data_IF_748298072904
#
_entry.id   IF_748298072904
#
_cell.length_a   1.000
_cell.length_b   1.000
_cell.length_c   1.000
_cell.angle_alpha   90.00
_cell.angle_beta   90.00
_cell.angle_gamma   90.00
#
_symmetry.space_group_name_H-M   'P 1'
#
loop_
_entity.id
_entity.type
_entity.pdbx_description
1 polymer ?
#
# COMPACT_ATOMS: atom_id res chain seq x y z
N UNK A 1 -16.51 -5.33 -15.63
CA UNK A 1 -17.43 -4.97 -14.49
C UNK A 1 -16.29 -5.47 -13.57
N UNK A 2 -15.82 -4.50 -12.63
CA UNK A 2 -14.66 -5.29 -11.81
C UNK A 2 -15.71 -6.44 -10.55
N UNK A 3 -14.73 -7.66 -10.45
CA UNK A 3 -15.71 -8.16 -9.37
C UNK A 3 -15.57 -7.32 -8.27
N UNK A 4 -17.11 -7.18 -7.74
CA UNK A 4 -17.55 -6.89 -6.49
C UNK A 4 -16.89 -7.82 -5.47
N UNK A 5 -15.96 -8.55 -5.10
CA UNK A 5 -15.23 -9.46 -4.34
C UNK A 5 -13.88 -9.85 -4.72
N UNK A 6 -13.36 -9.50 -3.55
CA UNK A 6 -11.62 -10.50 -3.26
C UNK A 6 -11.44 -11.29 -2.65
N UNK A 7 -10.36 -11.65 -3.32
CA UNK A 7 -10.09 -13.26 -2.51
C UNK A 7 -8.65 -13.09 -1.85
N UNK A 8 -8.75 -13.25 -0.16
CA UNK A 8 -7.34 -12.68 1.04
C UNK A 8 -6.90 -14.12 1.02
N UNK A 9 -5.59 -14.61 0.82
CA UNK A 9 -4.97 -15.64 1.42
C UNK A 9 -3.92 -15.63 2.47
N UNK A 10 -3.72 -16.39 3.57
CA UNK A 10 -2.53 -16.86 4.16
C UNK A 10 -3.61 -16.03 5.72
N UNK A 11 -2.75 -16.77 6.49
CA UNK A 11 -3.08 -16.53 8.27
C UNK A 11 -2.84 -15.06 8.75
N UNK A 12 -2.19 -14.41 8.35
CA UNK A 12 -2.00 -12.58 8.49
C UNK A 12 -2.61 -12.35 8.12
N UNK A 13 -2.92 -12.01 7.04
CA UNK A 13 -3.57 -11.33 5.89
C UNK A 13 -5.16 -11.56 6.41
N UNK A 14 -5.17 -12.62 6.24
CA UNK A 14 -6.52 -13.00 7.12
C UNK A 14 -7.27 -11.99 8.19
N UNK A 15 -6.03 -12.05 9.23
CA UNK A 15 -6.13 -11.74 10.33
C UNK A 15 -6.71 -10.35 10.60
N UNK A 16 -5.23 -9.67 9.95
CA UNK A 16 -5.40 -8.50 9.21
C UNK A 16 -6.51 -7.83 9.10
N UNK A 17 -7.18 -8.65 8.04
CA UNK A 17 -8.46 -7.81 7.48
C UNK A 17 -10.07 -8.43 8.33
N UNK A 18 -9.71 -8.97 9.24
CA UNK A 18 -10.87 -9.25 10.51
C UNK A 18 -10.41 -8.07 11.62
N UNK A 19 -9.71 -7.79 11.79
CA UNK A 19 -8.86 -6.63 12.64
C UNK A 19 -9.23 -5.39 12.58
N UNK A 20 -9.18 -4.94 10.92
CA UNK A 20 -9.09 -3.47 10.16
C UNK A 20 -10.65 -2.90 9.88
N UNK A 21 -11.39 -4.68 8.66
CA UNK A 21 -12.37 -4.33 8.08
C UNK A 21 -12.91 -5.13 8.00
N UNK A 22 -13.73 -5.86 9.39
CA UNK A 22 -14.21 -7.06 9.60
C UNK A 22 -15.38 -6.91 8.98
N UNK A 23 -16.34 -5.53 8.40
CA UNK A 23 -17.61 -5.27 7.76
C UNK A 23 -17.30 -5.83 6.33
N UNK A 24 -16.33 -5.73 6.16
CA UNK A 24 -15.97 -6.44 4.39
C UNK A 24 -16.12 -7.90 4.40
N UNK A 25 -16.16 -8.83 5.34
CA UNK A 25 -16.05 -10.27 5.51
C UNK A 25 -17.56 -11.01 4.99
N UNK A 26 -17.18 -11.66 4.18
CA UNK A 26 -17.96 -12.14 3.74
C UNK A 26 -18.24 -14.07 4.03
N UNK A 27 -17.03 -14.59 3.28
CA UNK A 27 -17.05 -15.94 3.93
C UNK A 27 -15.46 -16.50 3.90
N UNK A 28 -15.40 -17.29 4.75
CA UNK A 28 -14.04 -17.81 5.42
C UNK A 28 -14.04 -19.44 5.11
N UNK A 29 -12.73 -19.64 4.42
CA UNK A 29 -12.58 -21.18 4.47
C UNK A 29 -10.99 -21.77 4.77
N UNK A 30 -10.30 -22.78 5.51
CA UNK A 30 -9.62 -23.03 5.70
C UNK A 30 -9.84 -24.37 5.74
N UNK A 31 -8.41 -25.13 6.16
CA UNK A 31 -8.26 -26.49 6.05
C UNK A 31 -7.97 -26.98 7.36
N UNK A 32 -7.79 -28.29 7.83
CA UNK A 32 -7.41 -28.76 8.55
C UNK A 32 -6.87 -28.88 9.79
N UNK A 33 -5.49 -28.84 8.69
CA UNK A 33 -3.70 -27.72 9.55
C UNK A 33 -4.06 -27.08 10.09
N UNK A 34 -5.01 -25.80 9.34
CA UNK A 34 -5.42 -24.14 9.83
C UNK A 34 -6.81 -23.95 10.58
N UNK A 35 -7.35 -24.85 11.16
CA UNK A 35 -8.17 -24.91 11.78
C UNK A 35 -7.97 -24.52 13.12
N UNK A 36 -7.49 -25.14 13.88
CA UNK A 36 -6.72 -24.47 15.16
C UNK A 36 -6.59 -23.02 15.20
N UNK A 37 -5.58 -22.73 14.24
CA UNK A 37 -5.33 -21.18 14.40
C UNK A 37 -6.60 -20.38 13.87
N UNK A 38 -7.72 -20.71 13.31
CA UNK A 38 -8.87 -20.54 12.24
C UNK A 38 -9.68 -20.23 14.04
N UNK A 39 -10.05 -20.68 14.81
CA UNK A 39 -11.22 -21.16 15.63
C UNK A 39 -11.93 -19.55 16.28
N UNK A 40 -10.82 -18.49 16.49
CA UNK A 40 -11.55 -17.28 16.64
C UNK A 40 -12.46 -16.55 15.40
N UNK A 41 -11.93 -17.09 14.61
CA UNK A 41 -12.43 -16.53 13.69
C UNK A 41 -13.76 -16.94 13.09
N UNK A 42 -13.82 -18.15 12.97
CA UNK A 42 -14.76 -19.03 12.94
C UNK A 42 -15.86 -18.40 14.02
N UNK A 43 -15.62 -18.37 15.56
CA UNK A 43 -16.17 -17.85 16.42
C UNK A 43 -17.30 -16.56 16.15
N UNK A 44 -16.26 -15.45 15.58
CA UNK A 44 -16.92 -14.27 14.83
C UNK A 44 -17.79 -14.50 13.56
N UNK A 45 -17.30 -15.25 12.39
CA UNK A 45 -18.60 -15.65 11.57
C UNK A 45 -19.57 -16.24 11.86
N UNK A 46 -19.64 -17.66 13.14
CA UNK A 46 -20.79 -17.67 13.57
C UNK A 46 -21.82 -16.54 14.40
N UNK A 47 -21.18 -15.49 14.68
CA UNK A 47 -21.72 -14.20 15.49
C UNK A 47 -22.44 -13.55 14.76
N UNK A 48 -21.97 -13.72 13.66
CA UNK A 48 -22.36 -12.18 12.36
C UNK A 48 -22.93 -13.28 11.04
N UNK A 49 -23.41 -14.81 11.72
CA UNK A 49 -23.97 -15.35 10.89
C UNK A 49 -23.24 -15.62 9.14
N UNK A 50 -22.01 -15.37 9.29
CA UNK A 50 -21.60 -15.81 7.75
C UNK A 50 -21.24 -16.82 7.56
N UNK A 51 -20.97 -17.52 6.18
CA UNK A 51 -20.47 -18.67 5.81
C UNK A 51 -18.87 -18.74 6.13
N UNK A 52 -18.51 -19.96 6.83
CA UNK A 52 -17.14 -20.61 6.82
C UNK A 52 -17.54 -22.20 7.34
N UNK A 53 -16.48 -22.55 6.17
CA UNK A 53 -16.00 -23.98 6.14
C UNK A 53 -14.97 -24.30 6.21
N UNK A 54 -14.51 -25.78 6.64
CA UNK A 54 -13.28 -26.39 6.86
C UNK A 54 -13.58 -27.36 5.39
N UNK A 55 -12.35 -27.12 4.80
CA UNK A 55 -12.26 -27.57 3.21
C UNK A 55 -10.89 -28.29 2.65
N UNK A 56 -11.03 -29.18 1.80
CA UNK A 56 -9.93 -29.64 1.66
C UNK A 56 -8.87 -28.83 0.68
N UNK A 57 -7.37 -28.91 0.75
CA UNK A 57 -6.42 -27.88 0.42
C UNK A 57 -7.04 -27.27 -1.48
N UNK A 58 -7.40 -28.72 -2.21
CA UNK A 58 -7.94 -28.60 -3.55
C UNK A 58 -8.90 -27.65 -3.56
N UNK A 59 -10.38 -27.72 -2.41
CA UNK A 59 -10.67 -26.42 -2.90
C UNK A 59 -10.46 -25.25 -2.62
N UNK A 60 -9.42 -25.21 -1.82
CA UNK A 60 -8.85 -23.67 -1.33
C UNK A 60 -7.76 -23.20 -2.46
N UNK A 61 -7.52 -23.82 -3.33
CA UNK A 61 -6.73 -23.45 -4.69
C UNK A 61 -7.69 -23.13 -5.52
N UNK A 62 -8.71 -23.35 -5.70
CA UNK A 62 -10.48 -23.40 -6.95
C UNK A 62 -10.68 -22.33 -6.31
N UNK A 63 -10.56 -21.55 -4.83
CA UNK A 63 -11.41 -20.63 -4.17
C UNK A 63 -10.15 -19.55 -4.53
N UNK A 64 -9.21 -19.45 -4.37
CA UNK A 64 -8.33 -18.85 -4.40
C UNK A 64 -7.62 -18.25 -5.76
N UNK A 65 -7.77 -19.26 -6.79
CA UNK A 65 -6.32 -18.84 -7.86
C UNK A 65 -5.59 -19.45 -7.82
N UNK A 66 -4.69 -20.03 -6.49
CA UNK A 66 -3.43 -20.29 -5.99
C UNK A 66 -3.29 -21.67 -5.38
N UNK A 67 -2.21 -22.32 -5.59
CA UNK A 67 -1.15 -23.32 -4.78
C UNK A 67 -0.91 -22.16 -3.31
N UNK A 68 -0.57 -21.43 -3.79
CA UNK A 68 -0.30 -20.53 -2.52
C UNK A 68 -0.67 -19.83 -0.87
N UNK A 69 -2.09 -20.09 -1.26
CA UNK A 69 -3.35 -20.30 -0.14
C UNK A 69 -2.59 -20.14 1.52
N UNK A 70 -1.75 -20.64 1.70
CA UNK A 70 -1.52 -20.72 3.67
C UNK A 70 -2.80 -21.71 4.04
N UNK A 71 -3.18 -22.46 3.35
CA UNK A 71 -4.46 -23.53 4.38
C UNK A 71 -5.37 -22.44 4.65
N UNK A 72 -5.83 -21.00 4.51
CA UNK A 72 -6.56 -20.31 4.55
C UNK A 72 -7.16 -19.11 3.83
N UNK A 73 -8.42 -18.81 3.45
CA UNK A 73 -8.77 -17.78 2.48
C UNK A 73 -10.07 -16.87 3.39
N UNK A 74 -10.25 -15.55 2.79
CA UNK A 74 -11.37 -15.12 3.56
C UNK A 74 -11.80 -14.52 1.85
N UNK A 75 -13.12 -14.45 1.43
CA UNK A 75 -13.66 -13.87 0.52
C UNK A 75 -14.02 -12.37 0.99
N UNK A 76 -13.49 -11.55 0.52
CA UNK A 76 -14.45 -9.67 1.10
C UNK A 76 -14.65 -8.94 0.12
N UNK A 77 -15.05 -7.90 0.64
CA UNK A 77 -16.02 -6.89 -0.52
C UNK A 77 -14.62 -6.26 -0.86
N UNK A 78 -14.50 -6.02 -2.49
CA UNK A 78 -13.73 -5.64 -3.43
C UNK A 78 -13.35 -3.88 -2.57
N UNK A 79 -12.68 -3.29 -2.28
CA UNK A 79 -12.33 -1.76 -1.57
C UNK A 79 -12.71 -1.14 -3.17
N UNK A 80 -13.57 0.05 -3.11
CA UNK A 80 -13.92 0.64 -4.12
C UNK A 80 -13.03 2.13 -3.97
N UNK A 81 -12.42 2.46 -5.30
CA UNK A 81 -11.08 3.01 -5.23
C UNK A 81 -11.94 4.55 -5.52
N UNK A 82 -11.79 5.22 -4.54
CA UNK A 82 -12.30 6.75 -5.05
C UNK A 82 -11.23 8.07 -5.09
N UNK A 83 -11.32 9.32 -5.35
CA UNK A 83 -10.15 10.50 -5.89
C UNK A 83 -10.51 11.08 -3.98
N UNK A 84 -9.04 10.90 -3.64
CA UNK A 84 -9.55 12.09 -2.25
C UNK A 84 -9.97 13.40 -2.37
N UNK A 85 -10.75 13.60 -1.39
CA UNK A 85 -11.32 14.95 -1.79
C UNK A 85 -10.38 15.84 -0.90
N UNK A 86 -10.50 17.14 -1.24
CA UNK A 86 -9.88 18.66 -0.92
C UNK A 86 -9.52 18.74 0.83
N UNK A 87 -10.78 18.78 1.28
CA UNK A 87 -10.77 18.60 2.56
C UNK A 87 -9.83 17.32 3.43
N UNK A 88 -9.97 16.42 2.52
CA UNK A 88 -8.85 15.21 3.28
C UNK A 88 -7.72 15.69 3.03
N UNK A 89 -7.26 15.67 1.63
CA UNK A 89 -5.93 16.66 1.13
C UNK A 89 -5.29 17.45 2.93
N UNK A 90 -6.31 18.67 2.92
CA UNK A 90 -5.84 19.16 4.22
C UNK A 90 -5.51 19.25 5.49
N UNK A 91 -6.70 17.83 5.66
CA UNK A 91 -6.21 17.05 7.08
C UNK A 91 -5.37 16.73 7.20
N UNK A 92 -4.45 15.64 6.42
CA UNK A 92 -3.99 14.76 6.37
C UNK A 92 -2.45 15.76 6.10
N UNK A 93 -2.22 16.60 5.64
CA UNK A 93 -1.55 17.81 5.67
C UNK A 93 -0.80 18.80 7.05
N UNK A 94 -2.26 18.76 7.64
CA UNK A 94 -2.63 19.23 9.03
C UNK A 94 -1.67 18.51 10.08
N UNK A 95 -2.11 16.87 9.77
CA UNK A 95 -1.78 16.02 10.19
C UNK A 95 -0.03 15.55 9.92
N UNK A 96 0.17 16.09 9.35
CA UNK A 96 1.67 16.50 8.79
C UNK A 96 1.82 14.87 7.78
N UNK A 97 1.04 13.55 7.49
CA UNK A 97 1.16 12.68 6.85
C UNK A 97 1.57 12.73 5.76
N UNK A 98 2.62 11.50 5.37
CA UNK A 98 3.33 11.49 4.09
C UNK A 98 2.40 10.84 3.08
N UNK A 99 2.47 11.18 2.27
CA UNK A 99 2.00 10.18 0.41
C UNK A 99 2.38 10.24 0.11
N UNK A 100 2.10 9.01 -0.87
CA UNK A 100 2.69 7.90 -1.91
C UNK A 100 1.87 7.93 -3.07
N UNK A 101 2.16 9.02 -4.08
CA UNK A 101 1.66 8.45 -5.53
C UNK A 101 2.32 7.54 -6.59
N UNK A 102 1.98 7.06 -7.06
CA UNK A 102 2.66 5.67 -8.13
C UNK A 102 2.12 6.28 -9.28
N UNK A 103 3.15 6.85 -10.34
CA UNK A 103 2.86 7.06 -11.79
C UNK A 103 2.98 5.43 -12.70
N UNK A 104 2.11 5.07 -12.76
CA UNK A 104 1.86 3.95 -13.86
C UNK A 104 3.16 2.70 -13.43
N UNK A 105 2.84 2.52 -12.40
CA UNK A 105 3.87 0.98 -11.01
C UNK A 105 2.96 0.13 -12.12
N UNK A 106 3.37 -0.38 -13.19
CA UNK A 106 2.58 -1.51 -13.85
C UNK A 106 2.73 -3.14 -12.92
N UNK A 107 3.82 -4.01 -12.37
CA UNK A 107 3.45 -4.92 -11.53
C UNK A 107 2.57 -5.22 -10.18
N UNK A 108 2.28 -6.05 -10.58
CA UNK A 108 0.87 -6.13 -9.30
C UNK A 108 1.78 -6.80 -8.15
N UNK A 109 3.17 -7.51 -8.14
CA UNK A 109 4.03 -7.77 -7.42
C UNK A 109 4.66 -6.39 -6.24
N UNK A 110 5.15 -5.42 -7.06
CA UNK A 110 6.19 -3.98 -6.90
C UNK A 110 4.81 -3.45 -6.34
N UNK A 111 3.98 -3.27 -6.76
CA UNK A 111 2.55 -2.69 -5.77
C UNK A 111 2.52 -2.86 -4.62
N UNK A 112 2.25 -4.65 -4.29
CA UNK A 112 2.29 -5.51 -3.30
C UNK A 112 3.37 -5.09 -2.40
N UNK A 113 4.64 -5.29 -2.94
CA UNK A 113 5.91 -4.88 -1.64
C UNK A 113 5.74 -3.38 -1.19
N UNK A 114 5.58 -2.30 -2.24
CA UNK A 114 5.21 -0.88 -1.65
C UNK A 114 4.49 -0.77 -0.90
N UNK A 115 3.21 -1.54 -1.05
CA UNK A 115 2.02 -1.27 0.18
C UNK A 115 2.65 -1.26 1.19
N UNK A 116 3.54 -3.24 1.40
CA UNK A 116 3.72 -3.30 2.09
C UNK A 116 5.06 -2.65 3.11
N UNK A 117 5.64 -2.10 2.35
CA UNK A 117 6.83 -1.15 2.88
C UNK A 117 6.65 0.85 3.44
N UNK A 118 5.42 0.54 2.86
CA UNK A 118 4.59 1.87 3.08
C UNK A 118 3.79 1.98 4.64
N UNK A 119 2.97 0.29 4.43
CA UNK A 119 2.40 0.28 5.77
C UNK A 119 3.45 -0.17 7.42
N UNK A 120 4.69 -0.73 6.79
CA UNK A 120 5.82 -0.62 7.49
C UNK A 120 5.93 0.96 8.41
N UNK A 121 6.42 1.02 7.06
CA UNK A 121 6.94 3.03 7.78
C UNK A 121 5.48 3.83 7.95
N UNK A 122 4.59 3.44 7.86
CA UNK A 122 3.52 4.04 8.61
C UNK A 122 2.64 5.31 7.57
N UNK A 123 3.18 4.63 6.23
CA UNK A 123 2.16 5.85 5.06
C UNK A 123 1.30 4.88 4.99
N UNK A 124 -0.06 5.42 5.03
CA UNK A 124 -1.37 5.34 5.47
C UNK A 124 -2.27 5.43 3.70
N UNK A 125 -1.33 6.41 3.13
CA UNK A 125 -2.22 6.99 1.40
C UNK A 125 -1.56 6.55 0.52
N UNK A 126 -1.74 5.90 0.00
CA UNK A 126 -1.49 5.54 -1.78
C UNK A 126 -2.56 5.84 -3.07
N UNK A 127 -2.31 6.81 -3.71
CA UNK A 127 -3.02 6.89 -4.52
C UNK A 127 -2.28 6.40 -6.56
N UNK A 128 -3.37 6.11 -6.94
CA UNK A 128 -2.94 5.92 -8.51
C UNK A 128 -3.75 6.25 -9.41
N UNK A 129 -2.86 6.37 -10.49
CA UNK A 129 -3.77 6.91 -11.66
C UNK A 129 -4.63 5.67 -12.38
N UNK A 130 -5.85 6.73 -12.77
CA UNK A 130 -6.65 5.68 -13.91
C UNK A 130 -6.46 5.18 -15.51
N UNK A 131 -4.88 4.77 -15.36
CA UNK A 131 -3.88 4.58 -16.26
C UNK A 131 -3.96 2.67 -16.67
N UNK A 132 -4.29 2.46 -18.10
CA UNK A 132 -3.82 1.31 -18.24
C UNK A 132 -2.46 0.54 -18.01
N UNK A 133 -1.88 0.96 -17.96
CA UNK A 133 -0.54 0.79 -17.21
C UNK A 133 -0.54 0.69 -15.75
N UNK A 134 -1.06 0.90 -15.03
CA UNK A 134 -0.95 0.88 -13.75
C UNK A 134 -1.89 -0.45 -13.45
N UNK A 135 -0.95 -0.99 -12.19
CA UNK A 135 -1.59 -1.94 -11.53
C UNK A 135 -2.68 -1.44 -10.50
N UNK A 136 -3.09 -2.14 -10.40
CA UNK A 136 -4.23 -2.01 -9.34
C UNK A 136 -4.45 -3.16 -7.87
N UNK A 137 -5.10 -2.89 -6.62
CA UNK A 137 -5.08 -3.74 -6.10
C UNK A 137 -5.70 -5.27 -6.60
N UNK A 138 -5.31 -6.21 -6.22
CA UNK A 138 -5.78 -7.87 -7.04
C UNK A 138 -5.34 -8.36 -5.75
N UNK A 139 -6.15 -10.24 -5.88
CA UNK A 139 -5.18 -11.12 -4.96
C UNK A 139 -3.96 -11.39 -5.03
N UNK A 140 -3.08 -11.12 -6.14
CA UNK A 140 -1.89 -11.04 -5.89
C UNK A 140 -1.28 -9.82 -5.40
N UNK A 141 -1.59 -8.60 -4.95
CA UNK A 141 -1.34 -7.71 -4.19
C UNK A 141 -1.39 -7.52 -2.90
N UNK A 142 -2.57 -8.10 -2.53
CA UNK A 142 -3.08 -8.58 -1.11
C UNK A 142 -1.85 -9.91 -0.59
N UNK A 143 -1.49 -10.61 -1.42
CA UNK A 143 -0.29 -11.74 -1.05
C UNK A 143 0.64 -11.32 -0.94
N UNK A 144 1.43 -10.54 -1.28
CA UNK A 144 2.37 -10.33 -1.35
C UNK A 144 2.83 -8.58 -0.28
N UNK A 145 1.80 -7.74 -0.05
CA UNK A 145 1.60 -6.77 1.11
C UNK A 145 0.98 -7.34 2.26
N UNK A 146 1.03 -8.83 2.60
CA UNK A 146 1.02 -9.82 3.95
C UNK A 146 0.35 -8.80 4.99
N UNK A 147 -1.01 -8.03 4.76
CA UNK A 147 -2.15 -7.15 5.51
C UNK A 147 -1.75 -6.16 5.31
N UNK A 148 -0.27 -5.37 4.78
CA UNK A 148 -0.18 -3.79 4.11
C UNK A 148 -1.54 -3.16 3.75
N UNK A 149 -2.43 -4.09 2.72
CA UNK A 149 -3.35 -3.02 2.49
C UNK A 149 -4.54 -2.68 3.61
N UNK A 150 -4.92 -3.52 4.37
CA UNK A 150 -5.40 -3.16 6.08
C UNK A 150 -5.08 -1.79 6.58
N UNK A 151 -3.86 -1.54 6.12
CA UNK A 151 -3.24 -0.19 7.11
C UNK A 151 -2.89 0.59 6.09
N UNK A 152 -3.30 0.78 4.29
CA UNK A 152 -2.87 1.58 3.50
C UNK A 152 -4.01 1.71 2.60
N UNK A 153 -4.79 2.95 2.90
CA UNK A 153 -5.98 3.38 1.92
C UNK A 153 -5.25 3.65 0.27
N UNK A 154 -5.78 3.03 -0.71
CA UNK A 154 -5.66 3.29 -1.88
C UNK A 154 -6.97 4.12 -2.42
N UNK A 155 -6.14 5.37 -3.10
CA UNK A 155 -7.12 6.27 -3.70
C UNK A 155 -6.79 6.30 -5.14
N UNK A 156 -7.58 6.59 -5.75
CA UNK A 156 -7.59 6.17 -7.93
C UNK A 156 -7.87 7.55 -8.26
N UNK A 157 -7.24 8.53 -9.26
CA UNK A 157 -7.34 9.29 -9.71
C UNK A 157 -7.20 9.25 -11.44
N UNK A 158 -8.17 10.56 -12.10
CA UNK A 158 -7.94 10.27 -13.20
C UNK A 158 -6.83 10.46 -14.51
N UNK A 159 -6.03 11.65 -13.65
CA UNK A 159 -4.88 12.25 -13.85
C UNK A 159 -4.04 12.65 -12.74
N UNK A 160 -2.67 12.09 -12.89
CA UNK A 160 -2.12 12.39 -11.15
C UNK A 160 -1.27 13.78 -11.14
N UNK A 161 -1.41 15.06 -12.53
CA UNK A 161 -0.71 16.10 -13.14
C UNK A 161 -1.79 17.28 -11.97
N UNK A 162 -3.06 17.22 -11.91
CA UNK A 162 -3.76 17.75 -11.39
C UNK A 162 -4.12 17.57 -10.49
N UNK A 163 -3.76 16.29 -9.12
CA UNK A 163 -3.76 16.44 -8.09
C UNK A 163 -2.68 16.84 -7.30
N UNK A 164 -1.40 16.74 -8.69
CA UNK A 164 -0.12 17.25 -8.00
C UNK A 164 0.15 18.75 -7.86
N UNK A 165 -0.45 19.27 -9.02
CA UNK A 165 -1.17 21.11 -8.58
C UNK A 165 -1.88 21.15 -7.14
N UNK A 166 -2.84 20.18 -6.67
CA UNK A 166 -3.48 20.75 -5.67
C UNK A 166 -2.82 20.41 -4.26
N UNK A 167 -1.76 19.30 -4.72
CA UNK A 167 -0.96 18.90 -3.45
C UNK A 167 -0.04 19.83 -2.97
N UNK A 168 0.73 20.30 -4.21
CA UNK A 168 1.70 22.21 -4.11
C UNK A 168 1.21 22.87 -2.42
N UNK A 169 0.30 23.08 -2.27
CA UNK A 169 0.18 24.62 -1.08
C UNK A 169 0.29 23.61 0.15
N UNK A 170 -0.21 22.47 -0.05
CA UNK A 170 0.21 21.84 1.34
C UNK A 170 1.22 20.95 1.34
N UNK A 171 2.00 20.39 0.17
CA UNK A 171 3.15 19.34 0.17
C UNK A 171 4.05 19.88 -0.16
N UNK A 172 5.47 19.30 0.10
CA UNK A 172 7.03 18.80 -0.44
C UNK A 172 6.51 17.79 -1.26
N UNK A 173 5.95 18.04 -2.84
CA UNK A 173 5.83 17.22 -3.87
C UNK A 173 7.39 16.93 -4.60
N UNK A 174 7.72 15.23 -3.97
CA UNK A 174 8.96 14.84 -4.37
C UNK A 174 8.80 13.69 -5.25
N UNK A 175 9.31 13.58 -6.72
CA UNK A 175 9.08 12.80 -7.52
C UNK A 175 10.76 11.84 -7.41
N UNK A 176 10.79 10.74 -7.47
CA UNK A 176 11.79 9.59 -7.81
C UNK A 176 12.43 9.66 -9.04
N UNK A 177 13.74 9.90 -9.04
CA UNK A 177 14.25 10.20 -10.66
C UNK A 177 15.61 9.10 -10.52
N UNK A 178 15.92 8.42 -11.66
CA UNK A 178 16.93 7.66 -12.22
C UNK A 178 18.07 7.88 -11.91
N UNK A 179 18.50 9.67 -13.10
CA UNK A 179 19.36 10.70 -12.95
C UNK A 179 18.53 12.26 -12.90
N UNK A 180 19.75 13.13 -12.64
CA UNK A 180 19.23 14.72 -12.64
C UNK A 180 18.13 15.24 -11.46
N UNK A 181 18.15 13.94 -10.22
CA UNK A 181 17.41 14.25 -9.45
C UNK A 181 18.45 14.90 -8.13
N UNK A 182 18.39 15.72 -7.26
CA UNK A 182 19.46 15.44 -5.98
C UNK A 182 19.54 14.77 -5.32
N UNK A 183 20.43 13.96 -4.54
CA UNK A 183 20.91 13.32 -3.73
C UNK A 183 20.39 13.52 -2.32
N UNK A 184 20.70 15.06 -2.23
CA UNK A 184 19.62 15.33 -0.56
C UNK A 184 18.64 16.44 -0.73
N UNK A 185 17.82 16.15 -0.28
CA UNK A 185 16.93 17.34 -0.23
C UNK A 185 17.26 17.66 0.94
N UNK A 186 18.08 19.13 1.51
CA UNK A 186 18.02 20.07 2.14
C UNK A 186 17.16 20.65 2.05
N UNK A 187 15.78 19.99 3.20
CA UNK A 187 14.79 20.84 2.76
C UNK A 187 14.68 21.98 3.90
N UNK A 188 14.14 22.72 3.86
CA UNK A 188 14.26 23.91 4.51
C UNK A 188 12.54 24.04 3.97
N UNK A 189 11.66 23.10 3.78
CA UNK A 189 10.50 22.84 3.59
C UNK A 189 9.70 22.16 4.55
N UNK A 190 8.68 22.91 5.64
CA UNK A 190 8.39 22.12 6.76
C UNK A 190 6.84 21.28 6.25
N UNK A 191 6.67 21.43 5.26
CA UNK A 191 5.41 20.82 4.47
C UNK A 191 5.80 19.38 4.59
N UNK A 192 4.78 18.56 4.89
CA UNK A 192 4.58 16.87 4.89
C UNK A 192 5.50 16.15 3.07
N UNK A 193 5.92 15.23 3.34
CA UNK A 193 5.90 14.89 1.78
C UNK A 193 5.15 14.31 1.17
N UNK A 194 5.05 14.53 -0.24
CA UNK A 194 4.36 13.90 -0.94
C UNK A 194 5.36 13.03 -1.97
N UNK A 195 5.48 11.45 -1.53
CA UNK A 195 6.74 10.83 -2.64
C UNK A 195 5.91 10.71 -3.85
N UNK A 196 6.93 10.51 -5.04
CA UNK A 196 5.98 10.42 -6.69
C UNK A 196 6.73 9.07 -7.08
N UNK A 197 6.42 7.98 -7.35
CA UNK A 197 7.27 7.26 -8.32
C UNK A 197 7.36 6.61 -9.42
N UNK A 198 8.05 6.49 -10.42
CA UNK A 198 7.69 6.70 -12.25
C UNK A 198 7.42 4.86 -11.95
N UNK A 199 7.00 4.65 -13.45
CA UNK A 199 6.70 3.29 -14.44
C UNK A 199 8.50 2.59 -14.04
N UNK A 200 8.60 0.77 -14.11
CA UNK A 200 9.85 0.67 -13.57
C UNK A 200 10.35 0.38 -14.76
N UNK A 201 9.99 0.82 -15.69
CA UNK A 201 11.03 1.00 -17.02
C UNK A 201 11.19 2.49 -17.49
N UNK A 202 10.20 3.27 -17.87
CA UNK A 202 10.08 4.09 -18.15
C UNK A 202 10.53 5.84 -17.34
N UNK A 203 10.14 5.53 -15.71
CA UNK A 203 10.42 6.12 -14.91
C UNK A 203 8.72 7.27 -14.81
N UNK A 204 9.18 8.62 -14.10
CA UNK A 204 7.63 9.17 -14.23
C UNK A 204 7.68 9.79 -15.56
N UNK A 205 6.36 10.14 -15.93
CA UNK A 205 6.13 10.86 -17.04
C UNK A 205 6.72 12.30 -16.94
N UNK A 206 6.92 12.06 -18.07
CA UNK A 206 7.64 13.97 -18.33
C UNK A 206 6.71 15.34 -17.79
N UNK A 207 5.90 14.61 -17.98
CA UNK A 207 4.74 16.33 -17.29
C UNK A 207 4.70 15.80 -16.06
N UNK A 208 4.35 14.38 -15.30
CA UNK A 208 4.80 14.47 -13.50
C UNK A 208 6.07 14.85 -13.12
N UNK A 209 6.75 14.42 -14.00
CA UNK A 209 8.01 14.90 -13.18
C UNK A 209 7.99 16.41 -13.53
N UNK A 210 7.44 17.02 -14.13
CA UNK A 210 8.04 18.40 -14.15
C UNK A 210 6.83 19.15 -13.00
N UNK A 211 5.65 18.46 -13.02
CA UNK A 211 4.68 18.86 -12.21
C UNK A 211 5.44 18.73 -10.14
N UNK A 212 5.97 18.16 -10.27
CA UNK A 212 7.01 17.68 -8.58
C UNK A 212 7.55 19.20 -8.31
N UNK A 213 7.87 19.54 -6.93
CA UNK A 213 8.85 20.74 -6.74
C UNK A 213 9.87 20.28 -6.59
N UNK A 214 10.38 19.13 -6.33
CA UNK A 214 11.22 18.58 -6.63
C UNK A 214 11.91 16.83 -7.54
N UNK A 215 12.90 16.44 -7.73
CA UNK A 215 13.41 15.47 -7.76
C UNK A 215 14.88 14.63 -7.29
N UNK A 216 14.36 13.45 -6.89
CA UNK A 216 15.39 13.01 -5.87
C UNK A 216 15.91 11.72 -6.58
N UNK A 217 17.39 11.72 -6.50
CA UNK A 217 17.92 10.48 -6.85
C UNK A 217 18.73 9.46 -5.99
N UNK A 218 18.68 8.61 -5.63
CA UNK A 218 19.13 7.34 -4.79
C UNK A 218 20.77 7.37 -5.23
N UNK A 219 21.82 7.75 -4.67
CA UNK A 219 23.04 7.60 -4.75
C UNK A 219 23.79 6.05 -4.97
N UNK A 220 23.92 5.65 -5.99
CA UNK A 220 24.33 4.45 -6.46
C UNK A 220 26.08 4.47 -7.43
N UNK A 221 26.25 2.90 -7.42
CA UNK A 221 27.33 2.99 -7.79
C UNK A 221 27.57 2.83 -9.37
N UNK A 222 26.64 3.46 -10.60
CA UNK A 222 26.81 3.66 -11.42
C UNK A 222 26.52 2.62 -12.37
N UNK A 223 27.14 0.84 -11.69
CA UNK A 223 27.18 -0.12 -12.35
C UNK A 223 25.76 -0.82 -13.25
N UNK A 224 24.37 -0.48 -12.41
CA UNK A 224 23.45 -0.58 -12.65
C UNK A 224 22.87 0.71 -12.71
N UNK A 225 21.74 1.05 -13.57
CA UNK A 225 21.14 2.36 -13.93
C UNK A 225 20.08 2.33 -12.85
N UNK A 226 19.59 1.52 -12.17
CA UNK A 226 18.28 1.75 -11.46
C UNK A 226 17.74 1.08 -10.58
N UNK A 227 17.33 1.05 -9.01
CA UNK A 227 16.89 -0.46 -8.18
C UNK A 227 15.39 -0.72 -8.97
N UNK A 228 14.76 -1.65 -8.87
CA UNK A 228 13.61 -1.95 -8.84
C UNK A 228 12.67 -1.18 -7.14
N UNK A 229 11.84 -0.15 -8.31
CA UNK A 229 10.75 0.50 -8.03
C UNK A 229 10.09 0.28 -6.65
N UNK A 230 10.19 -1.22 -6.22
CA UNK A 230 9.61 -1.26 -4.79
C UNK A 230 10.97 -1.53 -4.01
N UNK A 231 12.11 -1.50 -4.38
CA UNK A 231 13.70 -0.86 -3.32
C UNK A 231 13.58 0.48 -3.26
N UNK A 232 13.77 1.18 -4.57
CA UNK A 232 13.61 2.61 -4.15
C UNK A 232 12.87 3.03 -3.54
N UNK A 233 10.88 2.70 -2.94
CA UNK A 233 10.16 3.04 -2.48
C UNK A 233 10.91 2.60 -0.95
N UNK A 234 11.44 1.62 -0.37
CA UNK A 234 11.34 1.33 1.01
C UNK A 234 12.32 2.06 1.26
N UNK A 235 13.67 2.74 -0.03
CA UNK A 235 14.85 3.75 0.73
C UNK A 235 14.32 5.02 0.84
N UNK A 236 13.08 5.83 -0.02
CA UNK A 236 13.13 7.01 -0.30
C UNK A 236 11.56 6.62 1.52
N UNK A 237 11.01 6.06 1.44
CA UNK A 237 9.83 6.01 2.28
C UNK A 237 10.52 6.10 3.89
N UNK A 238 11.86 5.28 3.62
CA UNK A 238 12.71 5.12 5.49
C UNK A 238 13.23 6.62 5.32
N UNK A 239 13.70 7.30 4.63
CA UNK A 239 14.31 8.52 4.12
C UNK A 239 13.44 9.49 4.69
N UNK A 240 11.94 9.60 4.45
CA UNK A 240 11.26 10.79 4.12
C UNK A 240 10.47 10.71 5.92
N UNK A 241 10.36 9.31 6.35
CA UNK A 241 9.30 9.33 7.46
C UNK A 241 10.31 9.25 8.55
N UNK A 242 11.78 8.99 8.60
CA UNK A 242 12.62 9.53 10.15
C UNK A 242 12.58 10.67 10.37
N UNK A 243 12.34 11.72 9.76
CA UNK A 243 12.21 12.99 9.71
C UNK A 243 11.32 13.36 10.55
N UNK A 244 10.02 12.37 10.98
CA UNK A 244 9.42 13.06 11.81
C UNK A 244 9.44 12.34 13.47
N UNK A 245 10.08 11.05 13.47
CA UNK A 245 10.78 10.89 14.52
C UNK A 245 11.55 11.33 15.80
N UNK A 246 12.58 12.30 14.99
CA UNK A 246 13.42 13.31 15.20
C UNK A 246 12.31 14.40 15.90
N UNK A 247 11.28 14.83 15.78
CA UNK A 247 11.02 15.79 16.54
C UNK A 247 9.64 15.76 17.46
N UNK A 248 9.72 14.34 17.85
CA UNK A 248 8.40 14.02 18.70
C UNK A 248 9.46 12.61 19.66
N UNK A 249 9.85 12.99 20.73
CA UNK A 249 10.92 11.84 21.61
C UNK A 249 9.66 11.54 22.76
N UNK A 250 8.39 11.34 22.49
CA UNK A 250 7.96 10.74 23.43
C UNK A 250 7.68 9.18 23.74
N UNK A 251 8.54 8.80 24.60
CA UNK A 251 8.80 7.24 24.71
C UNK A 251 7.79 6.06 24.49
N UNK A 252 8.23 5.28 23.37
CA UNK A 252 7.19 4.37 23.14
C UNK A 252 7.00 3.35 24.52
N UNK A 253 5.85 3.43 24.66
CA UNK A 253 5.48 2.15 25.50
C UNK A 253 5.75 0.86 25.27
N UNK A 254 6.42 0.38 25.86
CA UNK A 254 7.19 -1.11 25.98
C UNK A 254 5.95 -1.85 26.14
N UNK A 255 5.30 -2.48 25.14
CA UNK A 255 4.30 -3.75 25.59
C UNK A 255 5.26 -4.78 25.20
N UNK A 256 5.11 -5.36 26.84
CA UNK A 256 5.82 -6.47 27.22
C UNK A 256 4.91 -7.61 26.09
N UNK A 257 5.53 -8.75 25.35
CA UNK A 257 5.12 -9.94 24.91
C UNK A 257 5.37 -10.72 26.48
N UNK A 258 3.96 -11.07 27.28
CA UNK A 258 4.08 -12.14 28.19
C UNK A 258 3.74 -13.08 26.95
#
# INVERSE_FOLDING_TARGET
MRSKELVICGLKAVRSRFETNSDSVKRLFFNRATAPAAGDLCRWMAQERLVYRCVESEELELISGSVHHGGIVVVVDAPQLRAPELVEIRQWAAAGETLLLLDRVGNVHNLGAIIRSAAFFGVTKLILPEDPLAAFPTEATYRVAEGGLDHVQVFCVTHLVPLIHALRPYYSVIGAATHGGRPELTARDNRPVALVLGNEEQGLAPDVSAACNHLVTIPGSNRIESLNVSAAAAVLLWKFTQRRQSIDPSPSSTRKFD
#
